data_IF_712229578755
#
_entry.id   IF_712229578755
#
_cell.length_a   1.000
_cell.length_b   1.000
_cell.length_c   1.000
_cell.angle_alpha   90.00
_cell.angle_beta   90.00
_cell.angle_gamma   90.00
#
_symmetry.space_group_name_H-M   'P 1'
#
loop_
_entity.id
_entity.type
_entity.pdbx_description
1 polymer ?
#
# COMPACT_ATOMS: atom_id res chain seq x y z
N UNK A 1 13.07 -1.84 15.53
CA UNK A 1 12.84 -3.38 15.85
C UNK A 1 11.56 -3.34 16.25
N UNK A 2 10.98 -3.64 14.84
CA UNK A 2 9.52 -3.84 14.47
C UNK A 2 8.83 -4.95 15.54
N UNK A 3 7.73 -4.38 16.57
CA UNK A 3 7.38 -5.36 17.10
C UNK A 3 6.12 -6.03 16.38
N UNK A 4 5.80 -6.93 16.54
CA UNK A 4 4.77 -7.86 15.64
C UNK A 4 3.16 -6.90 16.17
N UNK A 5 3.21 -7.01 17.04
CA UNK A 5 1.65 -6.54 17.92
C UNK A 5 1.58 -5.29 17.34
N UNK A 6 2.48 -4.01 16.71
CA UNK A 6 2.57 -2.57 16.54
C UNK A 6 1.98 -3.07 14.71
N UNK A 7 2.34 -4.03 14.18
CA UNK A 7 2.41 -4.70 12.46
C UNK A 7 0.91 -4.80 12.24
N UNK A 8 0.08 -5.70 13.16
CA UNK A 8 -0.90 -6.25 13.05
C UNK A 8 -2.12 -5.31 13.41
N UNK A 9 -1.33 -4.27 14.68
CA UNK A 9 -2.53 -3.56 14.53
C UNK A 9 -2.47 -2.19 13.33
N UNK A 10 -1.73 -2.48 12.89
CA UNK A 10 -1.38 -1.41 11.45
C UNK A 10 -2.39 -1.94 10.58
N UNK A 11 -1.87 -3.05 10.37
CA UNK A 11 -2.66 -3.85 9.23
C UNK A 11 -4.00 -4.23 9.06
N UNK A 12 -4.69 -4.09 10.55
CA UNK A 12 -5.88 -4.57 10.81
C UNK A 12 -7.30 -3.71 10.34
N UNK A 13 -6.57 -2.61 9.65
CA UNK A 13 -8.18 -2.00 8.98
C UNK A 13 -8.09 -2.86 7.75
N UNK A 14 -9.32 -2.82 6.83
CA UNK A 14 -9.25 -3.35 5.56
C UNK A 14 -8.37 -2.51 4.45
N UNK A 15 -8.46 -1.07 4.39
CA UNK A 15 -8.02 -0.49 3.63
C UNK A 15 -6.90 0.00 3.66
N UNK A 16 -6.22 0.29 5.05
CA UNK A 16 -4.67 -0.14 5.21
C UNK A 16 -4.05 -1.49 4.60
N UNK A 17 -4.65 -2.18 5.11
CA UNK A 17 -4.13 -4.26 4.23
C UNK A 17 -4.13 -4.28 3.12
N UNK A 18 -5.41 -3.46 1.93
CA UNK A 18 -5.30 -3.23 0.89
C UNK A 18 -5.03 -2.75 0.41
N UNK A 19 -4.37 -1.54 0.63
CA UNK A 19 -2.72 -0.55 0.29
C UNK A 19 -1.89 -1.40 0.34
N UNK A 20 -1.51 -2.19 1.37
CA UNK A 20 0.19 -2.30 1.26
C UNK A 20 0.28 -3.86 0.33
N UNK A 21 -1.32 -4.61 0.29
CA UNK A 21 -1.04 -5.63 -0.71
C UNK A 21 -0.66 -5.30 -2.26
N UNK A 22 -1.57 -4.27 -2.58
CA UNK A 22 -1.30 -3.78 -4.06
C UNK A 22 0.42 -3.03 -4.09
N UNK A 23 0.93 -2.62 -3.39
CA UNK A 23 1.72 -1.76 -3.45
C UNK A 23 3.19 -3.33 -3.49
N UNK A 24 2.71 -4.44 -2.56
CA UNK A 24 3.49 -5.60 -2.11
C UNK A 24 3.76 -5.69 -3.93
N UNK A 25 2.38 -5.94 -4.73
CA UNK A 25 2.05 -6.36 -5.88
C UNK A 25 2.68 -5.29 -7.27
N UNK A 26 2.37 -4.02 -7.30
CA UNK A 26 2.75 -3.40 -8.01
C UNK A 26 3.99 -2.71 -7.82
N UNK A 27 5.00 -2.89 -6.39
CA UNK A 27 6.27 -2.58 -6.29
C UNK A 27 6.04 -0.49 -5.74
N UNK A 28 5.27 0.11 -6.76
CA UNK A 28 5.22 1.46 -6.10
C UNK A 28 4.17 1.99 -6.78
N UNK A 29 3.52 3.03 -6.03
CA UNK A 29 1.96 3.48 -7.07
C UNK A 29 2.36 5.12 -6.64
N UNK A 30 1.59 6.28 -7.32
CA UNK A 30 0.98 7.46 -7.06
C UNK A 30 -0.01 7.44 -5.82
N UNK A 31 -0.44 8.37 -5.37
CA UNK A 31 -1.39 8.89 -4.42
C UNK A 31 -2.60 8.87 -5.55
N UNK A 32 -2.67 9.16 -6.88
CA UNK A 32 -3.91 9.17 -7.74
C UNK A 32 -4.44 8.04 -7.91
N UNK A 33 -3.10 7.09 -8.11
CA UNK A 33 -3.60 5.51 -8.43
C UNK A 33 -4.02 4.38 -7.62
N UNK A 34 -3.44 4.91 -5.95
CA UNK A 34 -4.08 4.41 -4.69
C UNK A 34 -5.36 4.63 -4.80
N UNK A 35 -6.06 6.22 -4.68
CA UNK A 35 -7.17 6.73 -5.11
C UNK A 35 -8.36 5.65 -5.86
N UNK A 36 -7.76 5.57 -7.20
CA UNK A 36 -8.57 4.86 -8.23
C UNK A 36 -9.08 3.35 -7.88
N UNK A 37 -7.57 3.10 -7.51
CA UNK A 37 -7.54 1.80 -6.89
C UNK A 37 -8.74 1.51 -5.97
N UNK A 38 -9.01 2.11 -4.88
CA UNK A 38 -9.11 1.95 -3.84
C UNK A 38 -11.17 2.36 -3.26
N UNK A 39 -10.75 3.47 -5.09
CA UNK A 39 -12.50 4.11 -4.99
C UNK A 39 -12.49 5.01 -3.86
N UNK A 40 -11.96 5.52 -3.45
CA UNK A 40 -12.23 6.54 -2.34
C UNK A 40 -11.02 8.04 -2.39
N UNK A 41 -11.87 8.82 -1.80
CA UNK A 41 -11.39 10.72 -1.82
C UNK A 41 -10.26 10.57 -1.43
N UNK A 42 -9.20 11.90 -1.66
CA UNK A 42 -7.56 11.64 -1.65
C UNK A 42 -7.28 12.29 -0.04
N UNK A 43 -8.71 12.76 0.98
CA UNK A 43 -8.66 12.77 2.83
C UNK A 43 -8.17 11.11 3.09
N UNK A 44 -8.55 10.56 2.26
CA UNK A 44 -9.16 9.37 3.47
C UNK A 44 -7.45 8.32 2.99
N UNK A 45 -7.30 8.52 1.39
CA UNK A 45 -6.47 7.86 1.38
C UNK A 45 -5.08 8.23 1.73
N UNK A 46 -4.47 9.42 2.13
CA UNK A 46 -3.51 10.01 2.63
C UNK A 46 -3.63 9.85 3.89
N UNK A 47 -4.82 10.13 4.50
CA UNK A 47 -4.67 9.47 6.10
C UNK A 47 -4.60 7.66 6.22
N UNK A 48 -4.76 7.00 5.74
CA UNK A 48 -3.93 6.00 5.68
C UNK A 48 -2.56 5.13 5.21
N UNK A 49 -2.31 6.39 4.53
CA UNK A 49 -1.00 6.03 4.01
C UNK A 49 -0.27 7.27 5.21
N UNK A 50 -0.73 7.66 5.40
CA UNK A 50 0.07 8.33 6.87
C UNK A 50 0.30 7.56 8.18
N UNK A 51 -0.88 7.01 8.31
CA UNK A 51 -0.66 5.41 9.25
C UNK A 51 0.10 4.32 8.90
N UNK A 52 0.06 4.15 7.82
CA UNK A 52 0.56 3.27 7.35
C UNK A 52 2.77 3.46 7.31
N UNK A 53 2.85 4.73 6.97
CA UNK A 53 4.33 5.53 7.29
C UNK A 53 4.45 5.70 8.99
N UNK A 54 3.83 5.82 9.55
CA UNK A 54 3.97 6.17 10.92
C UNK A 54 4.33 4.73 11.78
N UNK A 55 3.65 3.89 10.99
CA UNK A 55 4.24 2.45 11.43
C UNK A 55 5.20 1.44 10.89
N UNK A 56 6.29 2.76 9.91
CA UNK A 56 7.08 2.47 9.33
C UNK A 56 7.19 1.02 8.33
N UNK A 57 5.54 0.44 7.82
CA UNK A 57 5.47 -0.08 6.94
C UNK A 57 5.51 0.04 5.95
N UNK A 58 5.20 1.80 5.27
CA UNK A 58 5.65 1.83 3.80
C UNK A 58 6.42 3.18 3.84
N UNK A 59 7.01 3.53 2.74
CA UNK A 59 8.22 4.86 2.95
C UNK A 59 7.95 5.75 1.60
N UNK A 60 7.46 6.86 1.66
CA UNK A 60 7.24 7.62 0.05
C UNK A 60 8.73 8.70 -0.27
N UNK A 61 8.60 8.48 -1.70
CA UNK A 61 9.72 9.41 -2.44
C UNK A 61 8.72 10.38 -3.25
N UNK A 62 9.34 11.62 -3.02
CA UNK A 62 8.92 12.72 -4.09
C UNK A 62 9.37 12.64 -5.43
N UNK A 63 8.95 12.74 -6.55
CA UNK A 63 9.50 12.87 -7.83
C UNK A 63 8.97 13.93 -8.17
N UNK A 64 9.53 14.92 -8.52
CA UNK A 64 8.90 16.50 -9.02
C UNK A 64 7.08 16.71 -7.98
N UNK A 65 6.29 16.78 -8.58
CA UNK A 65 5.06 16.96 -8.54
C UNK A 65 4.57 16.10 -7.40
N UNK A 66 4.75 14.56 -7.77
CA UNK A 66 4.05 13.53 -7.21
C UNK A 66 5.23 13.15 -6.06
N UNK A 67 4.06 12.39 -5.45
CA UNK A 67 4.67 11.10 -4.40
C UNK A 67 4.66 9.70 -4.54
N UNK A 68 5.44 9.23 -4.95
CA UNK A 68 5.06 7.48 -4.99
C UNK A 68 5.36 7.16 -3.55
N UNK A 69 4.58 5.72 -2.97
CA UNK A 69 4.65 4.89 -2.07
C UNK A 69 5.10 3.20 -2.54
N UNK A 70 5.87 2.94 -1.42
CA UNK A 70 6.20 1.65 -2.01
C UNK A 70 6.31 1.14 -0.34
N UNK A 71 6.67 -0.12 -0.57
CA UNK A 71 6.95 -0.99 1.06
C UNK A 71 8.34 -0.64 1.54
N UNK A 72 8.55 -0.45 2.81
CA UNK A 72 9.39 0.13 3.89
C UNK A 72 10.70 -0.92 3.47
N UNK A 73 11.93 0.12 2.56
CA UNK A 73 13.03 -1.19 2.78
C UNK A 73 13.23 -2.30 3.53
N UNK A 74 13.55 -1.31 4.83
CA UNK A 74 13.63 -2.16 6.13
C UNK A 74 13.12 -2.79 6.86
N UNK A 75 11.86 -3.36 6.45
CA UNK A 75 10.77 -3.92 6.70
C UNK A 75 11.61 -5.09 7.10
N UNK A 76 10.97 -5.98 8.63
CA UNK A 76 11.68 -7.18 8.57
C UNK A 76 11.53 -8.20 7.75
N UNK A 77 12.94 -9.57 7.72
CA UNK A 77 12.12 -10.31 6.05
C UNK A 77 10.48 -10.93 7.14
N UNK A 78 10.78 -11.17 8.74
CA UNK A 78 9.32 -12.00 8.94
C UNK A 78 8.31 -11.22 8.55
N UNK A 79 8.34 -9.50 8.57
CA UNK A 79 6.67 -9.16 8.35
C UNK A 79 6.97 -9.25 6.49
N UNK A 80 7.70 -9.04 5.73
CA UNK A 80 7.53 -8.90 4.34
C UNK A 80 6.70 -10.45 3.87
N UNK A 81 6.92 -11.33 4.56
CA UNK A 81 7.09 -12.65 4.70
C UNK A 81 5.45 -12.86 5.09
N UNK A 82 4.81 -12.36 6.08
CA UNK A 82 3.71 -12.07 6.50
C UNK A 82 2.78 -11.38 5.67
N UNK A 83 3.34 -10.49 4.97
CA UNK A 83 2.46 -9.65 3.94
C UNK A 83 2.42 -10.48 2.71
N UNK A 84 3.16 -10.99 2.51
CA UNK A 84 3.32 -11.94 0.60
C UNK A 84 2.63 -13.07 0.97
N UNK A 85 2.42 -13.29 2.15
CA UNK A 85 1.73 -14.82 2.33
C UNK A 85 0.52 -14.61 2.07
N UNK A 86 0.23 -13.10 3.12
CA UNK A 86 -1.33 -12.78 2.84
C UNK A 86 -2.19 -12.62 1.56
N UNK A 87 -0.96 -11.95 0.64
CA UNK A 87 -1.18 -11.45 -0.47
C UNK A 87 -1.60 -12.91 -1.43
N UNK A 88 -0.36 -13.78 -1.36
CA UNK A 88 -0.78 -15.41 -2.18
C UNK A 88 -1.83 -16.51 -1.56
N UNK A 89 -2.30 -16.13 -0.64
CA UNK A 89 -3.25 -16.88 0.57
C UNK A 89 -4.84 -16.17 -0.56
N UNK A 90 -4.81 -15.13 -0.29
CA UNK A 90 -6.15 -14.29 -0.22
C UNK A 90 -5.69 -13.42 -1.50
N UNK A 91 -5.48 -14.03 -2.86
CA UNK A 91 -5.26 -13.03 -4.20
C UNK A 91 -6.62 -12.65 -4.79
N UNK A 92 -8.11 -12.99 -4.18
CA UNK A 92 -9.04 -12.45 -4.31
C UNK A 92 -9.28 -11.09 -3.86
N UNK A 93 -8.63 -10.86 -2.50
CA UNK A 93 -9.26 -9.94 -1.45
C UNK A 93 -8.80 -8.10 -2.35
N UNK A 94 -7.89 -8.77 -3.37
CA UNK A 94 -7.29 -7.16 -3.73
C UNK A 94 -7.60 -7.21 -5.50
N UNK A 95 -8.16 -8.54 -6.21
CA UNK A 95 -8.27 -8.55 -7.27
C UNK A 95 -8.95 -7.09 -8.01
N UNK A 96 -10.21 -6.67 -7.50
CA UNK A 96 -10.82 -5.75 -8.14
C UNK A 96 -9.72 -4.14 -8.10
N UNK A 97 -9.35 -4.12 -7.26
CA UNK A 97 -8.15 -3.17 -6.64
C UNK A 97 -7.23 -3.39 -7.76
N UNK A 98 -6.70 -4.40 -8.10
CA UNK A 98 -5.09 -4.48 -8.78
C UNK A 98 -5.49 -4.56 -9.86
N UNK A 99 -6.33 -4.49 -10.99
CA UNK A 99 -7.37 -4.23 -11.73
C UNK A 99 -7.26 -2.72 -11.88
N UNK A 100 -8.21 -2.00 -11.18
CA UNK A 100 -8.69 -1.01 -11.27
C UNK A 100 -6.89 -0.04 -11.05
N UNK A 101 -6.04 -0.69 -10.46
CA UNK A 101 -4.78 0.22 -10.47
C UNK A 101 -3.68 -0.27 -11.93
N UNK A 102 -3.70 -1.11 -12.56
CA UNK A 102 -3.41 -1.62 -13.45
C UNK A 102 -4.21 -0.62 -14.63
N UNK A 103 -5.26 -0.52 -14.94
CA UNK A 103 -5.78 0.75 -16.13
C UNK A 103 -5.31 2.04 -15.21
N UNK A 104 -5.66 2.55 -13.83
CA UNK A 104 -4.66 3.53 -13.95
C UNK A 104 -2.82 4.04 -13.70
N UNK A 105 -2.24 3.11 -13.99
CA UNK A 105 -0.90 3.23 -13.76
C UNK A 105 -0.48 3.64 -15.48
N UNK A 106 -0.52 4.59 -15.77
CA UNK A 106 0.14 5.08 -17.02
C UNK A 106 -0.99 6.36 -17.58
N UNK A 107 -1.79 6.74 -17.31
CA UNK A 107 -2.86 7.57 -17.54
C UNK A 107 -2.62 8.39 -17.12
N UNK A 108 -3.02 8.78 -15.11
CA UNK A 108 -2.86 9.71 -14.10
C UNK A 108 -1.47 10.27 -13.83
N UNK A 109 -0.32 9.95 -14.24
CA UNK A 109 0.76 10.44 -13.63
C UNK A 109 2.39 10.49 -14.35
N UNK A 110 1.66 11.24 -15.80
CA UNK A 110 2.80 10.94 -16.82
C UNK A 110 3.16 12.57 -17.25
#
# INVERSE_FOLDING_TARGET
MQRPELLFKCLSDPNRLKLVLLLDACGEACVCDLMAALGVDQPKVSRYLAELRRCDILQADRRGKWVYYMLHSNLPMWAKHVIRSSAEGCTDYVTEELSRLHQSKGTACV
#
